data_IF_380524251516
#
_entry.id   IF_380524251516
#
_cell.length_a   1.000
_cell.length_b   1.000
_cell.length_c   1.000
_cell.angle_alpha   90.00
_cell.angle_beta   90.00
_cell.angle_gamma   90.00
#
_symmetry.space_group_name_H-M   'P 1'
#
loop_
_entity.id
_entity.type
_entity.pdbx_description
1 polymer ?
#
# COMPACT_ATOMS: atom_id res chain seq x y z
N UNK A 1 -9.69 -9.06 -39.66
CA UNK A 1 -9.99 -7.93 -38.31
C UNK A 1 -8.42 -7.80 -37.72
N UNK A 2 -7.63 -7.06 -37.17
CA UNK A 2 -6.49 -6.25 -36.26
C UNK A 2 -6.69 -6.79 -35.04
N UNK A 3 -5.14 -7.40 -34.72
CA UNK A 3 -5.58 -7.97 -33.25
C UNK A 3 -5.31 -6.65 -32.59
N UNK A 4 -5.94 -6.76 -31.64
CA UNK A 4 -6.06 -5.52 -30.58
C UNK A 4 -6.54 -6.23 -29.30
N UNK A 5 -5.84 -5.71 -27.88
CA UNK A 5 -5.49 -5.60 -26.90
C UNK A 5 -5.11 -4.60 -26.26
N UNK A 6 -6.27 -4.34 -25.21
CA UNK A 6 -6.47 -3.05 -24.51
C UNK A 6 -4.90 -2.82 -24.09
N UNK A 7 -4.26 -1.63 -23.52
CA UNK A 7 -3.61 -1.10 -22.45
C UNK A 7 -3.66 -1.13 -21.14
N UNK A 8 -3.03 -1.55 -20.39
CA UNK A 8 -3.14 -1.17 -18.85
C UNK A 8 -3.12 0.11 -18.18
N UNK A 9 -4.04 0.66 -17.24
CA UNK A 9 -4.27 1.53 -16.96
C UNK A 9 -3.67 2.33 -15.53
N UNK A 10 -2.96 2.96 -14.85
CA UNK A 10 -2.11 3.53 -14.32
C UNK A 10 -2.80 2.90 -13.08
N UNK A 11 -1.81 2.38 -11.83
CA UNK A 11 -2.43 2.46 -10.17
C UNK A 11 -2.22 3.31 -9.53
N UNK A 12 -1.81 4.62 -10.03
CA UNK A 12 -1.01 5.48 -9.05
C UNK A 12 -2.66 6.33 -8.40
N UNK A 13 -3.82 6.11 -8.25
CA UNK A 13 -4.76 6.88 -7.77
C UNK A 13 -5.10 5.93 -6.60
N UNK A 14 -4.69 4.54 -6.84
CA UNK A 14 -5.04 3.79 -5.87
C UNK A 14 -4.00 4.01 -4.47
N UNK A 15 -2.79 4.22 -5.14
CA UNK A 15 -1.61 4.49 -4.04
C UNK A 15 -2.09 6.06 -3.10
N UNK A 16 -2.26 6.94 -3.61
CA UNK A 16 -2.60 8.29 -3.91
C UNK A 16 -4.25 8.02 -3.05
N UNK A 17 -4.98 7.23 -2.74
CA UNK A 17 -6.04 7.13 -1.98
C UNK A 17 -5.74 6.16 -0.66
N UNK A 18 -4.81 5.48 -0.68
CA UNK A 18 -3.95 4.71 0.24
C UNK A 18 -3.00 6.10 1.27
N UNK A 19 -2.84 7.02 0.51
CA UNK A 19 -2.10 8.40 1.28
C UNK A 19 -0.21 8.09 1.23
N UNK A 20 0.05 7.20 0.07
CA UNK A 20 0.92 7.21 -0.35
C UNK A 20 1.41 8.90 -1.09
N UNK A 21 2.84 9.02 -1.34
CA UNK A 21 3.16 10.49 -2.36
C UNK A 21 2.70 10.59 -3.71
N UNK A 22 2.41 11.31 -4.04
CA UNK A 22 2.22 11.58 -5.40
C UNK A 22 3.51 11.27 -6.46
N UNK A 23 4.64 11.24 -5.73
CA UNK A 23 5.92 10.84 -6.19
C UNK A 23 6.05 9.61 -6.03
N UNK A 24 6.04 8.59 -5.08
CA UNK A 24 5.62 7.38 -4.78
C UNK A 24 4.87 6.76 -5.73
N UNK A 25 3.69 6.97 -6.10
CA UNK A 25 2.37 6.28 -6.70
C UNK A 25 2.45 6.86 -8.03
N UNK A 26 3.27 7.66 -8.35
CA UNK A 26 3.56 8.04 -9.82
C UNK A 26 5.27 6.86 -10.29
N UNK A 27 6.04 6.71 -9.52
CA UNK A 27 6.96 5.77 -9.74
C UNK A 27 7.10 4.38 -9.47
N UNK A 28 5.95 4.03 -8.48
CA UNK A 28 5.41 2.27 -8.46
C UNK A 28 4.19 2.57 -9.48
N UNK A 29 3.49 2.99 -10.23
CA UNK A 29 2.50 3.12 -11.09
C UNK A 29 3.33 3.33 -12.46
N UNK A 30 4.57 3.41 -12.75
CA UNK A 30 5.44 3.81 -13.77
C UNK A 30 6.10 1.90 -13.99
N UNK A 31 6.93 1.35 -12.50
CA UNK A 31 7.14 0.34 -13.08
C UNK A 31 6.21 -0.47 -13.27
N UNK A 32 4.63 -0.69 -12.35
CA UNK A 32 3.42 -1.28 -12.96
C UNK A 32 3.58 -1.43 -14.38
N UNK A 33 3.22 -0.32 -15.16
CA UNK A 33 2.99 0.17 -16.57
C UNK A 33 4.03 -0.04 -17.41
N UNK A 34 5.33 0.13 -17.06
CA UNK A 34 6.32 -0.86 -18.07
C UNK A 34 6.42 -1.99 -18.00
N UNK A 35 6.07 -3.15 -16.62
CA UNK A 35 5.64 -4.81 -17.17
C UNK A 35 4.64 -4.89 -18.07
N UNK A 36 3.30 -3.99 -17.52
CA UNK A 36 2.25 -4.38 -18.47
C UNK A 36 2.78 -4.25 -19.90
N UNK A 37 3.24 -3.22 -20.27
CA UNK A 37 3.56 -2.90 -21.51
C UNK A 37 4.81 -4.41 -22.10
N UNK A 38 5.66 -4.92 -21.06
CA UNK A 38 6.32 -5.75 -21.88
C UNK A 38 5.59 -6.68 -21.66
N UNK A 39 4.30 -7.44 -21.14
CA UNK A 39 3.62 -8.05 -21.28
C UNK A 39 2.63 -8.22 -22.43
N UNK A 40 2.23 -7.11 -22.45
CA UNK A 40 1.22 -6.43 -23.93
C UNK A 40 1.77 -6.90 -24.99
N UNK A 41 2.73 -6.64 -25.01
CA UNK A 41 3.95 -6.51 -26.22
C UNK A 41 4.28 -7.99 -26.77
N UNK A 42 4.49 -9.40 -25.51
CA UNK A 42 4.49 -10.30 -25.56
C UNK A 42 3.24 -11.17 -26.22
N UNK A 43 1.84 -10.65 -25.48
CA UNK A 43 0.59 -11.56 -25.98
C UNK A 43 0.26 -10.81 -27.25
N UNK A 44 0.97 -10.05 -28.19
CA UNK A 44 0.32 -9.49 -29.31
C UNK A 44 1.13 -9.94 -30.11
N UNK A 45 2.52 -10.39 -30.33
CA UNK A 45 3.53 -11.24 -30.38
C UNK A 45 2.93 -12.64 -31.08
N UNK A 46 2.56 -12.98 -29.63
CA UNK A 46 2.34 -14.32 -29.65
C UNK A 46 0.86 -14.75 -30.47
N UNK A 47 -0.23 -13.69 -30.20
CA UNK A 47 -1.23 -13.48 -30.92
C UNK A 47 -1.18 -13.64 -32.65
N UNK A 48 -0.27 -12.61 -32.63
CA UNK A 48 -0.12 -12.59 -34.13
C UNK A 48 0.48 -14.22 -34.44
N UNK A 49 1.73 -14.62 -34.15
CA UNK A 49 2.28 -15.62 -34.35
C UNK A 49 1.19 -17.18 -34.82
N UNK A 50 0.13 -16.96 -33.40
CA UNK A 50 -0.45 -18.30 -33.74
C UNK A 50 -1.59 -17.81 -34.70
N UNK A 51 -2.13 -16.35 -35.28
CA UNK A 51 -2.92 -16.56 -36.07
C UNK A 51 -2.34 -16.36 -37.81
N UNK A 52 -1.05 -16.22 -37.83
CA UNK A 52 -0.03 -16.93 -38.78
C UNK A 52 -0.20 -17.96 -38.80
N UNK A 53 0.58 -18.80 -38.13
CA UNK A 53 0.28 -20.43 -38.16
C UNK A 53 -0.86 -21.17 -38.32
N UNK A 54 -2.08 -20.56 -38.24
CA UNK A 54 -3.35 -21.00 -38.28
C UNK A 54 -3.60 -20.57 -39.68
N UNK A 55 -3.63 -19.42 -39.90
CA UNK A 55 -3.87 -19.26 -41.68
C UNK A 55 -3.22 -20.20 -42.85
N UNK A 56 -1.61 -20.79 -42.20
CA UNK A 56 -1.37 -21.88 -42.74
C UNK A 56 -2.03 -22.78 -43.20
N UNK A 57 -3.02 -23.22 -42.24
CA UNK A 57 -3.77 -24.54 -42.31
C UNK A 57 -5.15 -24.25 -43.12
N UNK A 58 -5.33 -23.08 -43.37
CA UNK A 58 -6.50 -22.99 -44.61
C UNK A 58 -7.36 -21.68 -44.27
N UNK A 59 -8.21 -21.27 -44.69
CA UNK A 59 -8.94 -19.73 -44.26
C UNK A 59 -9.67 -20.14 -42.67
N UNK A 60 -9.50 -18.76 -42.43
CA UNK A 60 -9.62 -18.65 -40.42
C UNK A 60 -11.40 -17.82 -40.92
N UNK A 61 -12.27 -18.20 -40.02
CA UNK A 61 -13.50 -17.98 -40.13
C UNK A 61 -13.41 -16.74 -38.66
N UNK A 62 -14.04 -15.36 -39.24
CA UNK A 62 -13.68 -14.50 -38.10
C UNK A 62 -14.27 -14.79 -36.81
N UNK A 63 -14.81 -15.65 -36.70
CA UNK A 63 -15.60 -16.69 -35.21
C UNK A 63 -14.32 -17.40 -34.67
N UNK A 64 -13.12 -17.59 -35.47
CA UNK A 64 -12.12 -17.94 -35.03
C UNK A 64 -10.91 -16.78 -34.25
N UNK A 65 -10.92 -15.79 -35.50
CA UNK A 65 -9.89 -14.97 -35.30
C UNK A 65 -10.68 -13.96 -33.18
N UNK A 66 -11.23 -13.79 -33.66
CA UNK A 66 -12.24 -13.33 -32.37
C UNK A 66 -11.90 -13.64 -30.91
N UNK A 67 -11.82 -15.71 -31.21
CA UNK A 67 -11.63 -16.32 -30.03
C UNK A 67 -10.50 -16.25 -29.91
N UNK A 68 -9.32 -16.23 -30.87
CA UNK A 68 -8.16 -16.13 -30.41
C UNK A 68 -7.68 -14.77 -29.95
N UNK A 69 -8.08 -13.42 -29.81
CA UNK A 69 -8.33 -11.94 -29.58
C UNK A 69 -8.67 -12.36 -28.43
N UNK A 70 -9.92 -12.88 -28.14
CA UNK A 70 -10.58 -12.88 -27.11
C UNK A 70 -9.53 -13.45 -25.43
N UNK A 71 -8.94 -14.76 -26.13
CA UNK A 71 -8.28 -15.42 -25.19
C UNK A 71 -7.05 -14.88 -24.77
N UNK A 72 -6.39 -14.15 -25.37
CA UNK A 72 -5.34 -13.45 -25.42
C UNK A 72 -5.57 -12.11 -24.38
N UNK A 73 -6.32 -11.26 -24.59
CA UNK A 73 -7.04 -10.30 -24.25
C UNK A 73 -7.22 -10.50 -22.38
N UNK A 74 -8.11 -11.22 -22.25
CA UNK A 74 -8.82 -12.30 -21.24
C UNK A 74 -7.57 -12.43 -20.20
N UNK A 75 -6.42 -13.35 -20.71
CA UNK A 75 -5.42 -13.77 -20.07
C UNK A 75 -4.44 -12.21 -19.55
N UNK A 76 -4.30 -11.25 -20.50
CA UNK A 76 -3.30 -10.38 -20.22
C UNK A 76 -3.92 -9.54 -19.01
N UNK A 77 -5.78 -9.09 -19.28
CA UNK A 77 -6.15 -7.95 -18.54
C UNK A 77 -6.57 -9.02 -17.20
N UNK A 78 -6.34 -10.03 -17.16
CA UNK A 78 -6.53 -11.04 -15.65
C UNK A 78 -4.94 -10.97 -15.28
N UNK A 79 -4.19 -11.04 -16.00
CA UNK A 79 -2.59 -10.67 -15.07
C UNK A 79 -2.15 -9.30 -14.70
N UNK A 80 -2.39 -8.19 -15.44
CA UNK A 80 -2.59 -6.93 -15.29
C UNK A 80 -3.02 -6.65 -13.91
N UNK A 81 -4.57 -7.07 -13.42
CA UNK A 81 -5.01 -7.02 -12.67
C UNK A 81 -4.48 -7.95 -11.49
N UNK A 82 -4.34 -8.32 -11.42
CA UNK A 82 -3.28 -9.49 -9.99
C UNK A 82 -2.26 -8.91 -10.15
N UNK A 83 -1.29 -8.51 -10.81
CA UNK A 83 -0.38 -7.72 -10.28
C UNK A 83 -0.41 -5.91 -9.87
N UNK A 84 -1.60 -5.74 -10.07
CA UNK A 84 -2.21 -4.43 -10.08
C UNK A 84 -2.54 -4.51 -8.21
N UNK A 85 -3.24 -5.77 -7.68
CA UNK A 85 -4.20 -6.00 -6.55
C UNK A 85 -3.32 -6.36 -5.70
N UNK A 86 -2.40 -7.51 -6.27
CA UNK A 86 -1.04 -7.56 -5.28
C UNK A 86 -0.04 -6.22 -4.89
N UNK A 87 0.27 -5.37 -6.01
CA UNK A 87 0.90 -4.28 -5.39
C UNK A 87 0.63 -3.39 -4.66
N UNK A 88 -0.80 -3.01 -4.82
CA UNK A 88 -1.88 -2.20 -3.44
C UNK A 88 -1.86 -3.02 -2.19
N UNK A 89 -2.08 -4.52 -2.16
CA UNK A 89 -2.54 -5.28 -1.00
C UNK A 89 -0.67 -4.95 -0.30
N UNK A 90 0.07 -5.40 -0.97
CA UNK A 90 1.41 -5.25 -0.42
C UNK A 90 1.84 -3.64 0.05
N UNK A 91 1.50 -2.90 -0.38
CA UNK A 91 2.04 -1.67 -0.27
C UNK A 91 0.87 -1.19 0.83
N UNK A 92 -0.57 -1.65 1.22
CA UNK A 92 -1.07 -1.09 2.02
C UNK A 92 -1.07 -2.65 3.96
N UNK A 93 -0.25 -3.84 3.29
CA UNK A 93 0.44 -4.17 4.54
C UNK A 93 1.74 -4.01 5.14
N UNK A 94 2.42 -3.21 4.35
CA UNK A 94 3.17 -2.58 4.91
C UNK A 94 2.86 -1.33 5.58
N UNK A 95 1.96 -0.38 5.13
CA UNK A 95 1.55 0.79 5.53
C UNK A 95 1.04 -0.16 7.18
N UNK A 96 0.06 -0.67 7.09
CA UNK A 96 -0.53 -1.73 8.62
C UNK A 96 0.17 -1.91 9.12
N UNK A 97 1.49 -2.53 8.73
CA UNK A 97 2.56 -3.25 10.12
C UNK A 97 3.22 -1.79 10.75
N UNK A 98 3.99 -0.83 9.84
CA UNK A 98 4.10 0.32 10.16
C UNK A 98 3.42 1.21 11.10
N UNK A 99 1.68 0.89 11.31
CA UNK A 99 0.96 1.22 12.68
C UNK A 99 1.15 0.30 13.45
N UNK A 100 1.29 -0.81 13.29
CA UNK A 100 1.41 -1.58 14.73
C UNK A 100 1.69 -1.19 15.80
N UNK A 101 2.67 -0.40 16.04
CA UNK A 101 3.25 0.27 17.50
C UNK A 101 2.41 1.22 17.77
N UNK A 102 1.58 1.71 17.18
CA UNK A 102 0.34 2.61 17.57
C UNK A 102 -0.90 1.64 18.26
N UNK A 103 -1.13 0.81 17.76
CA UNK A 103 -2.03 -0.17 18.33
C UNK A 103 -1.64 -0.86 19.46
N UNK A 104 -0.59 -1.50 19.63
CA UNK A 104 0.76 -1.86 20.80
C UNK A 104 0.18 -1.13 21.75
N UNK A 105 0.68 0.18 21.81
CA UNK A 105 0.93 1.56 22.28
C UNK A 105 -0.69 2.07 23.32
N UNK A 106 -1.72 2.27 22.57
CA UNK A 106 -3.11 1.89 22.91
C UNK A 106 -3.34 0.86 23.54
N UNK A 107 -2.93 -0.65 23.26
CA UNK A 107 -3.12 -1.24 23.93
C UNK A 107 -2.53 -1.67 25.14
N UNK A 108 -1.75 -1.24 25.25
CA UNK A 108 -0.70 -0.86 26.92
C UNK A 108 -2.06 -0.38 27.82
N UNK A 109 -2.44 0.83 27.04
CA UNK A 109 -3.43 1.16 28.18
C UNK A 109 -5.13 0.85 28.41
N UNK A 110 -5.59 0.58 26.97
CA UNK A 110 -6.91 -0.09 27.22
C UNK A 110 -7.20 -0.69 26.09
N UNK A 111 -6.97 -2.11 26.48
CA UNK A 111 -7.38 -3.40 25.67
C UNK A 111 -8.22 -3.42 24.64
N UNK A 112 -9.64 -2.59 25.25
CA UNK A 112 -10.91 -2.62 24.78
C UNK A 112 -11.46 -1.43 24.39
N UNK A 113 -10.96 -1.23 23.04
CA UNK A 113 -11.08 0.07 22.40
C UNK A 113 -12.94 0.46 21.95
N UNK A 114 -13.47 1.80 21.90
CA UNK A 114 -14.57 1.68 22.24
C UNK A 114 -14.75 1.78 20.10
N UNK A 115 -16.16 2.16 20.14
CA UNK A 115 -16.51 1.99 18.78
C UNK A 115 -15.77 3.16 18.07
N UNK A 116 -16.09 4.28 18.49
CA UNK A 116 -15.41 5.15 18.20
C UNK A 116 -13.91 5.36 18.33
N UNK A 117 -13.06 4.65 19.13
CA UNK A 117 -11.64 5.02 19.23
C UNK A 117 -10.94 3.69 17.78
N UNK A 118 -11.90 2.63 17.74
CA UNK A 118 -11.65 1.78 16.40
C UNK A 118 -11.85 1.87 15.12
N UNK A 119 -12.80 3.13 15.14
CA UNK A 119 -12.72 4.41 14.13
C UNK A 119 -11.44 5.19 13.36
N UNK A 120 -11.08 5.80 14.36
CA UNK A 120 -10.06 6.92 14.59
C UNK A 120 -8.90 6.14 14.46
N UNK A 121 -8.57 4.63 15.60
CA UNK A 121 -7.56 3.45 14.98
C UNK A 121 -7.40 3.48 13.32
N UNK A 122 -9.03 2.98 12.84
CA UNK A 122 -8.61 2.57 11.36
C UNK A 122 -8.17 3.33 10.58
N UNK A 123 -9.10 4.70 11.00
CA UNK A 123 -8.43 5.69 9.70
C UNK A 123 -7.02 6.17 9.80
N UNK A 124 -6.31 5.70 11.07
CA UNK A 124 -5.02 6.24 11.42
C UNK A 124 -4.00 5.48 10.84
N UNK A 125 -4.31 3.88 10.56
CA UNK A 125 -3.54 2.89 10.41
C UNK A 125 -3.92 2.38 9.34
N UNK A 126 -4.95 2.88 8.57
CA UNK A 126 -5.21 2.41 7.04
C UNK A 126 -6.05 0.93 7.32
N UNK A 127 -6.48 0.38 8.21
CA UNK A 127 -7.09 -0.60 8.63
C UNK A 127 -8.94 -0.40 8.30
N UNK A 128 -9.51 -1.34 8.26
CA UNK A 128 -10.95 -1.35 8.69
C UNK A 128 -11.27 -1.37 10.30
N UNK A 129 -12.34 -0.92 10.80
CA UNK A 129 -12.56 -1.34 11.88
C UNK A 129 -12.83 -2.22 11.96
N UNK A 130 -12.86 -3.48 11.14
CA UNK A 130 -12.99 -4.93 11.57
C UNK A 130 -11.54 -5.81 11.30
N UNK A 131 -10.70 -5.06 11.14
CA UNK A 131 -8.99 -5.71 11.52
C UNK A 131 -8.81 -5.51 12.65
N UNK A 132 -9.14 -3.74 12.99
CA UNK A 132 -8.24 -3.61 14.16
C UNK A 132 -9.26 -4.35 15.36
N UNK A 133 -10.42 -4.26 15.22
CA UNK A 133 -11.18 -5.25 16.28
C UNK A 133 -10.53 -6.52 16.23
N UNK A 134 -10.19 -7.54 15.21
CA UNK A 134 -9.94 -8.80 14.87
C UNK A 134 -8.36 -8.71 15.47
N UNK A 135 -7.07 -7.47 15.72
CA UNK A 135 -6.43 -7.05 16.10
C UNK A 135 -5.85 -7.02 17.15
N UNK A 136 -7.30 -6.59 18.33
CA UNK A 136 -7.63 -6.23 19.89
C UNK A 136 -7.71 -7.26 20.35
N UNK A 137 -8.60 -8.66 19.43
CA UNK A 137 -9.12 -9.58 20.15
C UNK A 137 -7.74 -10.90 19.72
N UNK A 138 -7.18 -10.50 18.62
CA UNK A 138 -6.20 -11.60 19.01
C UNK A 138 -4.74 -11.11 19.79
N UNK A 139 -4.67 -10.25 20.31
CA UNK A 139 -3.52 -9.45 20.67
C UNK A 139 -4.20 -9.67 22.99
N UNK A 140 -5.36 -9.55 23.06
CA UNK A 140 -5.90 -10.19 24.42
C UNK A 140 -5.79 -11.68 24.67
N UNK A 141 -6.21 -12.32 23.18
CA UNK A 141 -5.66 -13.85 23.64
C UNK A 141 -4.44 -14.15 24.18
N UNK A 142 -3.66 -13.76 23.27
CA UNK A 142 -1.99 -13.49 23.35
C UNK A 142 -1.80 -13.21 24.55
N UNK A 143 -1.93 -12.10 25.17
CA UNK A 143 -1.64 -11.31 26.67
C UNK A 143 -2.31 -12.71 27.95
N UNK A 144 -3.07 -12.89 27.70
CA UNK A 144 -4.03 -14.02 28.57
C UNK A 144 -2.81 -14.92 28.65
N UNK A 145 -2.49 -15.43 27.75
CA UNK A 145 -1.35 -17.09 27.58
C UNK A 145 -0.48 -16.60 27.99
N UNK A 146 0.19 -15.35 27.83
CA UNK A 146 1.71 -14.83 28.38
C UNK A 146 1.56 -14.47 29.68
N UNK A 147 0.32 -14.27 30.11
CA UNK A 147 0.33 -13.85 31.64
C UNK A 147 0.36 -12.58 32.04
N UNK A 148 0.52 -11.53 30.56
CA UNK A 148 0.41 -10.36 30.88
C UNK A 148 -0.87 -9.16 31.42
N UNK A 149 -0.68 -8.44 32.10
CA UNK A 149 -1.96 -7.95 32.44
C UNK A 149 -2.69 -6.84 31.46
N UNK A 150 -4.43 -7.24 31.66
CA UNK A 150 -4.86 -6.70 30.27
C UNK A 150 -5.40 -5.58 30.93
N UNK A 151 -5.54 -4.11 30.24
CA UNK A 151 -6.06 -3.02 30.71
C UNK A 151 -7.33 -2.64 30.39
N UNK A 152 -8.13 -2.37 31.48
CA UNK A 152 -9.89 -2.14 30.76
C UNK A 152 -9.84 -0.52 31.54
N UNK A 153 -10.17 0.35 30.76
CA UNK A 153 -10.78 1.50 31.46
C UNK A 153 -11.99 1.06 31.55
N UNK A 154 -12.44 1.77 32.54
CA UNK A 154 -13.89 1.80 33.13
C UNK A 154 -14.49 3.00 33.07
N UNK A 155 -14.15 3.98 32.96
CA UNK A 155 -14.35 5.54 32.67
C UNK A 155 -13.90 5.90 31.36
N UNK A 156 -15.04 6.74 30.69
CA UNK A 156 -14.87 6.84 29.31
C UNK A 156 -13.57 8.37 29.01
N UNK A 157 -13.05 8.10 27.73
CA UNK A 157 -11.82 7.40 27.43
C UNK A 157 -10.64 8.41 27.86
N UNK A 158 -9.57 7.51 27.55
CA UNK A 158 -8.11 8.17 27.17
C UNK A 158 -8.79 9.19 25.79
N UNK A 159 -7.82 10.24 25.61
CA UNK A 159 -7.87 10.84 24.74
C UNK A 159 -6.83 9.90 23.78
N UNK A 160 -7.58 10.07 22.42
CA UNK A 160 -6.76 9.08 21.81
C UNK A 160 -6.25 9.96 20.86
N UNK A 161 -5.94 11.39 21.07
CA UNK A 161 -5.35 12.53 20.88
C UNK A 161 -4.41 12.61 21.69
N UNK A 162 -4.20 12.13 22.79
CA UNK A 162 -2.64 12.07 23.68
C UNK A 162 -1.83 10.79 23.68
N UNK A 163 -2.32 9.54 23.35
CA UNK A 163 -1.70 8.46 22.81
C UNK A 163 -1.20 8.46 21.87
N UNK A 164 -1.92 9.53 20.50
CA UNK A 164 -1.33 10.25 19.21
C UNK A 164 -0.14 10.79 19.64
N UNK A 165 -0.09 11.76 20.28
CA UNK A 165 0.76 13.21 20.48
C UNK A 165 1.70 12.21 21.41
N UNK A 166 1.58 11.59 22.27
CA UNK A 166 2.35 10.67 22.82
C UNK A 166 3.61 9.95 22.20
N UNK A 167 2.36 9.04 21.07
CA UNK A 167 2.94 8.46 19.89
C UNK A 167 3.86 9.26 18.65
N UNK A 168 3.09 10.65 18.22
CA UNK A 168 3.76 11.40 17.43
C UNK A 168 5.53 11.87 17.71
N UNK A 169 5.26 11.94 18.92
CA UNK A 169 6.54 12.86 19.76
C UNK A 169 7.35 11.92 20.17
N UNK A 170 7.43 9.98 19.66
CA UNK A 170 8.35 9.20 19.92
C UNK A 170 8.58 8.99 18.49
N UNK A 171 7.93 9.18 17.40
CA UNK A 171 7.90 8.85 15.91
C UNK A 171 7.68 9.60 14.99
N UNK A 172 8.10 10.61 15.17
CA UNK A 172 7.71 12.06 14.45
C UNK A 172 8.11 12.34 12.89
N UNK A 173 8.52 10.91 12.42
CA UNK A 173 8.55 10.85 11.10
C UNK A 173 7.50 10.13 10.14
N UNK A 174 6.79 9.69 11.13
CA UNK A 174 5.51 9.00 10.33
C UNK A 174 4.16 9.54 10.83
N UNK A 175 3.95 10.50 11.24
CA UNK A 175 2.25 10.74 11.69
C UNK A 175 2.04 12.09 10.15
N UNK A 176 3.48 13.10 10.39
CA UNK A 176 3.50 14.22 9.51
C UNK A 176 2.99 13.85 8.37
N UNK A 177 1.74 14.10 7.83
CA UNK A 177 1.11 13.98 6.32
C UNK A 177 2.39 15.16 5.33
N UNK A 178 2.02 14.24 4.09
CA UNK A 178 3.79 14.49 3.14
C UNK A 178 3.68 16.14 2.83
N UNK A 179 2.69 16.91 2.85
CA UNK A 179 2.89 18.45 2.70
C UNK A 179 3.33 19.03 3.79
N UNK A 180 3.62 18.79 5.35
CA UNK A 180 3.68 19.03 6.39
C UNK A 180 5.45 18.36 6.36
N UNK A 181 5.93 17.56 5.79
CA UNK A 181 7.12 17.00 5.35
C UNK A 181 7.92 17.99 5.11
N UNK A 182 8.00 18.35 4.18
CA UNK A 182 8.22 19.63 2.98
C UNK A 182 8.26 20.58 3.39
N UNK A 183 7.37 21.34 4.44
CA UNK A 183 7.59 22.22 5.33
C UNK A 183 8.99 21.95 6.58
N UNK A 184 8.83 20.81 6.67
CA UNK A 184 9.83 20.54 8.26
C UNK A 184 10.93 20.34 7.38
N UNK A 185 11.43 20.07 6.69
CA UNK A 185 12.57 19.86 5.80
C UNK A 185 13.42 21.73 5.44
N UNK A 186 12.79 22.52 4.87
CA UNK A 186 12.71 23.85 4.63
C UNK A 186 12.98 24.62 5.95
N UNK A 187 12.63 23.95 7.20
CA UNK A 187 12.66 24.91 8.68
C UNK A 187 13.72 24.47 9.19
N UNK A 188 14.53 23.40 9.08
CA UNK A 188 15.97 23.43 9.53
C UNK A 188 16.89 24.27 8.70
N UNK A 189 17.46 25.24 10.01
CA UNK A 189 19.31 25.90 9.12
C UNK A 189 20.14 24.74 8.70
N UNK A 190 20.76 24.78 7.60
CA UNK A 190 22.22 24.00 7.63
C UNK A 190 22.76 24.10 8.99
N UNK A 191 23.14 23.09 9.68
CA UNK A 191 24.08 23.06 10.50
C UNK A 191 25.39 23.32 9.81
N UNK A 192 26.00 24.53 9.87
CA UNK A 192 27.50 24.13 9.54
C UNK A 192 28.24 23.98 10.74
N UNK A 193 28.71 22.57 10.73
CA UNK A 193 30.39 22.18 12.28
C UNK A 193 31.30 23.19 10.88
N UNK A 194 31.35 24.29 10.88
CA UNK A 194 32.71 25.31 11.24
C UNK A 194 33.52 24.92 12.23
N UNK A 195 34.42 24.47 12.24
CA UNK A 195 35.72 24.57 13.28
C UNK A 195 35.91 24.08 14.60
N UNK A 196 36.68 23.28 14.70
CA UNK A 196 38.24 23.86 15.59
C UNK A 196 38.90 22.56 15.44
N UNK A 197 40.13 23.43 14.42
CA UNK A 197 41.44 22.83 14.00
C UNK A 197 42.05 23.89 15.21
N UNK A 198 43.18 23.30 15.71
CA UNK A 198 44.21 24.14 16.65
C UNK A 198 44.04 23.52 17.95
N UNK A 199 45.56 23.13 18.69
CA UNK A 199 46.86 23.34 17.83
C UNK A 199 47.69 22.19 18.98
N UNK A 200 48.70 21.94 18.05
CA UNK A 200 50.06 21.23 18.53
C UNK A 200 50.59 21.66 19.62
N UNK A 201 50.98 20.83 20.70
CA UNK A 201 52.72 20.86 20.79
C UNK A 201 52.42 19.65 22.02
#
# INVERSE_FOLDING_TARGET
MSPHIPKAISIAPHFEALGFSAEFARQASHTYLKLANELHRACLASLQSALVKAAEKGPMADVDIQTMNHIWTTAYTKQTRIWADEAISRAHDALANEYTPLLEKYFEYNAYPSAADKAVLARKSMMTARQIEVWFQNHRNRARRDGRPIRKLTEDPLPLEISLKSLERKMPFFTIPEYERSLHNKAQPPQNSESSDEDDI
#
